data_IF_566985860444
#
_entry.id   IF_566985860444
#
_cell.length_a   1.000
_cell.length_b   1.000
_cell.length_c   1.000
_cell.angle_alpha   90.00
_cell.angle_beta   90.00
_cell.angle_gamma   90.00
#
_symmetry.space_group_name_H-M   'P 1'
#
loop_
_entity.id
_entity.type
_entity.pdbx_description
1 polymer ?
#
# COMPACT_ATOMS: atom_id res chain seq x y z
N UNK A 1 11.54 27.96 0.04
CA UNK A 1 11.31 29.04 0.65
C UNK A 1 9.87 28.57 0.33
N UNK A 2 8.84 29.16 0.97
CA UNK A 2 7.27 29.06 0.64
C UNK A 2 6.69 27.08 0.74
N UNK A 3 7.79 25.99 1.09
CA UNK A 3 7.49 24.68 1.06
C UNK A 3 5.71 24.72 2.65
N UNK A 4 4.43 24.07 1.69
CA UNK A 4 3.43 24.22 2.83
C UNK A 4 3.27 22.92 3.04
N UNK A 5 2.47 22.43 4.29
CA UNK A 5 2.37 21.20 5.25
C UNK A 5 0.88 21.42 6.00
N UNK A 6 0.40 20.12 5.96
CA UNK A 6 -0.41 19.86 6.61
C UNK A 6 -0.54 18.28 6.65
N UNK A 7 -0.38 17.33 8.10
CA UNK A 7 -0.78 16.20 8.54
C UNK A 7 -1.76 15.43 8.47
N UNK A 8 -2.26 14.42 8.13
CA UNK A 8 -3.02 13.10 7.94
C UNK A 8 -2.43 12.34 8.85
N UNK A 9 -2.96 12.31 10.62
CA UNK A 9 -2.22 10.90 11.17
C UNK A 9 -3.10 9.59 10.85
N UNK A 10 -2.86 8.69 10.16
CA UNK A 10 -3.52 7.50 10.66
C UNK A 10 -3.29 7.11 11.97
N UNK A 11 -3.92 6.07 13.10
CA UNK A 11 -3.68 5.43 14.04
C UNK A 11 -4.90 4.44 14.90
N UNK A 12 -4.24 3.92 15.81
CA UNK A 12 -5.16 3.01 16.48
C UNK A 12 -5.48 3.50 17.98
N UNK A 13 -6.75 3.74 18.59
CA UNK A 13 -6.73 4.12 19.75
C UNK A 13 -6.51 2.80 20.68
N UNK A 14 -6.63 1.85 19.98
CA UNK A 14 -6.53 0.56 21.01
C UNK A 14 -4.95 0.30 21.56
N UNK A 15 -3.91 0.92 20.92
CA UNK A 15 -2.31 1.14 21.14
C UNK A 15 -2.30 2.55 21.74
N UNK A 16 -1.31 2.33 22.99
CA UNK A 16 -0.74 3.31 23.87
C UNK A 16 -0.49 4.88 23.14
N UNK A 17 0.03 4.75 22.07
CA UNK A 17 0.77 6.05 21.07
C UNK A 17 -0.50 6.19 20.23
N UNK A 18 -1.59 6.29 20.22
CA UNK A 18 -2.29 6.70 19.21
C UNK A 18 -1.75 8.00 18.38
N UNK A 19 -1.78 7.76 16.93
CA UNK A 19 -1.46 9.14 16.25
C UNK A 19 -0.09 9.82 16.47
N UNK A 20 1.15 8.71 16.82
CA UNK A 20 2.29 9.18 17.51
C UNK A 20 3.25 9.55 16.30
N UNK A 21 2.93 9.10 15.39
CA UNK A 21 3.98 9.11 13.98
C UNK A 21 3.57 10.51 13.41
N UNK A 22 2.36 10.36 13.27
CA UNK A 22 1.65 11.60 12.52
C UNK A 22 1.89 13.14 13.31
N UNK A 23 2.00 13.08 14.63
CA UNK A 23 1.90 13.93 15.71
C UNK A 23 3.51 14.34 15.80
N UNK A 24 4.50 13.22 15.97
CA UNK A 24 6.13 14.27 15.73
C UNK A 24 6.20 14.40 14.62
N UNK A 25 5.79 13.89 13.11
CA UNK A 25 5.84 14.81 12.19
C UNK A 25 5.48 16.10 12.23
N UNK A 26 4.83 16.14 12.57
CA UNK A 26 3.68 17.41 12.23
C UNK A 26 4.25 18.20 13.17
N UNK A 27 5.03 17.99 14.45
CA UNK A 27 5.81 19.12 15.31
C UNK A 27 7.22 19.57 14.79
N UNK A 28 7.88 18.42 14.34
CA UNK A 28 9.25 18.32 13.36
C UNK A 28 8.68 19.37 12.33
N UNK A 29 7.83 19.05 11.77
CA UNK A 29 7.76 19.92 10.32
C UNK A 29 7.38 21.34 10.59
N UNK A 30 6.60 21.50 11.99
CA UNK A 30 6.63 22.53 12.37
C UNK A 30 7.26 23.58 13.19
N UNK A 31 8.39 22.88 13.75
CA UNK A 31 9.44 24.00 13.78
C UNK A 31 10.64 24.19 12.71
N UNK A 32 10.49 22.82 11.96
CA UNK A 32 11.60 23.86 10.56
C UNK A 32 10.98 24.87 9.72
N UNK A 33 9.32 24.34 9.37
CA UNK A 33 8.68 25.83 9.07
C UNK A 33 7.69 26.11 9.86
N UNK A 34 7.78 27.66 10.69
CA UNK A 34 6.67 27.81 11.43
C UNK A 34 5.46 28.58 11.00
N UNK A 35 5.88 28.99 9.35
CA UNK A 35 4.66 29.70 8.85
C UNK A 35 4.01 28.70 7.89
N UNK A 36 4.86 27.43 7.83
CA UNK A 36 4.75 26.10 6.71
C UNK A 36 2.90 25.50 6.80
N UNK A 37 2.69 25.35 7.88
CA UNK A 37 1.46 24.53 8.23
C UNK A 37 -0.05 25.44 7.69
N UNK A 38 -0.34 24.60 7.02
CA UNK A 38 -1.39 25.29 6.19
C UNK A 38 -2.99 24.85 6.57
N UNK A 39 -2.84 23.64 7.30
CA UNK A 39 -4.53 23.44 8.22
C UNK A 39 -3.84 22.82 9.59
N UNK A 40 -3.86 22.59 10.35
CA UNK A 40 -4.02 21.95 11.51
C UNK A 40 -3.56 19.99 11.64
N UNK A 41 -3.39 19.41 12.46
CA UNK A 41 -2.98 18.15 12.31
C UNK A 41 -4.46 16.88 12.12
N UNK A 42 -4.73 16.64 11.42
CA UNK A 42 -6.16 15.58 11.76
C UNK A 42 -5.25 14.15 11.99
N UNK A 43 -6.23 13.72 13.38
CA UNK A 43 -6.14 12.55 13.85
C UNK A 43 -6.94 11.52 13.69
N UNK A 44 -6.83 10.29 12.61
CA UNK A 44 -7.84 9.21 12.49
C UNK A 44 -7.83 8.10 13.04
N UNK A 45 -8.81 7.62 13.48
CA UNK A 45 -8.92 5.84 14.54
C UNK A 45 -9.23 5.22 13.20
N UNK A 46 -7.99 3.86 13.06
CA UNK A 46 -8.01 3.18 12.24
C UNK A 46 -8.30 3.66 10.65
N UNK A 47 -9.61 3.39 10.04
CA UNK A 47 -10.28 3.48 8.65
C UNK A 47 -12.01 4.76 8.84
N UNK A 48 -11.36 5.69 9.20
CA UNK A 48 -12.60 6.69 9.26
C UNK A 48 -12.48 7.37 7.71
N UNK A 49 -12.99 6.48 6.52
CA UNK A 49 -12.82 7.16 5.14
C UNK A 49 -14.02 8.64 5.60
N UNK A 50 -14.48 9.09 5.90
CA UNK A 50 -15.41 10.52 6.09
C UNK A 50 -14.68 11.84 6.47
N UNK A 51 -13.74 11.24 7.45
CA UNK A 51 -13.00 12.16 7.92
C UNK A 51 -11.56 12.27 7.12
N UNK A 52 -10.82 11.16 6.49
CA UNK A 52 -9.70 11.58 5.50
C UNK A 52 -10.58 12.46 4.29
N UNK A 53 -11.57 11.59 3.40
CA UNK A 53 -11.90 12.67 2.66
C UNK A 53 -12.36 14.00 2.78
N UNK A 54 -13.11 14.57 3.72
CA UNK A 54 -12.71 15.79 4.48
C UNK A 54 -11.68 16.52 4.21
N UNK A 55 -10.82 15.93 4.90
CA UNK A 55 -9.32 16.54 5.28
C UNK A 55 -8.67 16.64 3.46
N UNK A 56 -8.77 15.46 2.47
CA UNK A 56 -8.60 15.84 1.28
C UNK A 56 -9.36 16.58 0.86
N UNK A 57 -10.30 17.11 0.98
CA UNK A 57 -11.25 18.24 0.10
C UNK A 57 -10.34 19.44 0.50
N UNK A 58 -10.40 19.80 2.04
CA UNK A 58 -9.65 20.71 2.25
C UNK A 58 -8.03 21.03 2.20
N UNK A 59 -7.33 19.78 2.32
CA UNK A 59 -5.87 20.33 1.42
C UNK A 59 -6.22 20.62 0.06
N UNK A 60 -7.40 19.84 -0.69
CA UNK A 60 -7.41 20.27 -2.49
C UNK A 60 -7.81 22.09 -2.72
N UNK A 61 -8.71 22.77 -1.64
CA UNK A 61 -9.19 23.70 -1.46
C UNK A 61 -7.95 24.91 -1.38
N UNK A 62 -7.29 24.31 -0.88
CA UNK A 62 -6.10 25.73 0.03
C UNK A 62 -4.82 25.36 -1.08
N UNK A 63 -4.66 24.27 -1.68
CA UNK A 63 -3.80 24.17 -2.85
C UNK A 63 -4.07 24.97 -3.81
N UNK A 64 -5.35 24.78 -4.21
CA UNK A 64 -6.34 25.63 -5.42
C UNK A 64 -6.54 27.18 -5.22
N UNK A 65 -6.38 27.22 -3.99
CA UNK A 65 -6.12 28.69 -3.58
C UNK A 65 -4.83 29.30 -3.69
N UNK A 66 -3.67 28.60 -3.19
CA UNK A 66 -2.39 28.94 -3.36
C UNK A 66 -1.94 28.51 -4.75
N UNK A 67 -2.33 28.33 -5.41
CA UNK A 67 -1.98 27.75 -7.10
C UNK A 67 -2.32 29.14 -8.16
N UNK A 68 -2.71 30.02 -7.36
CA UNK A 68 -3.22 31.19 -8.29
C UNK A 68 -1.63 31.89 -8.29
N UNK A 69 -0.78 31.60 -7.96
CA UNK A 69 0.63 32.21 -8.38
C UNK A 69 1.17 31.26 -9.04
N UNK A 70 1.04 31.21 -10.89
CA UNK A 70 1.73 30.08 -11.62
C UNK A 70 3.27 30.41 -11.92
N UNK A 71 3.48 29.85 -11.03
CA UNK A 71 5.45 29.11 -11.45
C UNK A 71 4.92 27.31 -11.01
N UNK A 72 4.75 27.44 -12.46
CA UNK A 72 4.63 26.09 -13.26
C UNK A 72 5.78 25.11 -13.55
N UNK A 73 6.95 25.35 -12.98
CA UNK A 73 7.54 24.70 -13.83
C UNK A 73 9.23 23.65 -12.50
N UNK A 74 8.48 23.51 -11.28
CA UNK A 74 9.10 22.70 -10.62
C UNK A 74 7.98 21.48 -9.65
N UNK A 75 7.48 20.57 -10.62
CA UNK A 75 6.98 19.57 -10.03
C UNK A 75 7.80 18.59 -9.31
N UNK A 76 8.34 18.59 -7.87
CA UNK A 76 9.77 18.42 -7.48
C UNK A 76 9.12 16.92 -7.14
N UNK A 77 7.68 16.09 -7.04
CA UNK A 77 7.37 15.01 -7.36
C UNK A 77 7.94 14.09 -8.10
N UNK A 78 8.03 15.05 -9.75
CA UNK A 78 8.69 13.92 -10.90
C UNK A 78 10.42 13.55 -10.36
N UNK A 79 10.91 14.48 -9.28
CA UNK A 79 12.03 14.68 -9.41
C UNK A 79 12.55 13.13 -8.03
N UNK A 80 11.55 12.83 -7.64
CA UNK A 80 11.81 12.03 -6.48
C UNK A 80 11.49 10.91 -6.68
N UNK A 81 10.37 10.67 -7.57
CA UNK A 81 10.35 8.99 -8.56
C UNK A 81 11.31 8.90 -9.40
N UNK A 82 11.88 9.67 -10.07
CA UNK A 82 13.24 9.17 -10.96
C UNK A 82 14.93 9.43 -10.20
N UNK A 83 14.67 9.84 -9.18
CA UNK A 83 15.99 9.58 -7.71
C UNK A 83 15.75 8.46 -7.61
N UNK A 84 14.82 7.60 -7.16
CA UNK A 84 14.33 6.12 -6.91
C UNK A 84 15.30 4.95 -7.57
N UNK A 85 14.76 5.59 -9.05
CA UNK A 85 14.90 4.41 -10.17
C UNK A 85 16.39 4.04 -10.17
N UNK A 86 17.13 4.75 -8.94
CA UNK A 86 18.57 4.58 -8.97
C UNK A 86 18.83 3.57 -7.96
N UNK A 87 18.45 2.77 -7.51
CA UNK A 87 18.42 1.87 -6.52
C UNK A 87 18.17 0.35 -7.51
N UNK A 88 18.99 0.30 -8.82
CA UNK A 88 19.52 -0.82 -8.88
C UNK A 88 20.72 -1.78 -8.65
N UNK A 89 20.41 -2.15 -7.32
CA UNK A 89 21.44 -2.96 -6.68
C UNK A 89 21.04 -3.88 -5.61
N UNK A 90 19.59 -4.23 -5.87
CA UNK A 90 18.87 -4.90 -4.37
C UNK A 90 19.41 -6.41 -4.57
N UNK A 91 20.78 -6.64 -4.74
CA UNK A 91 21.13 -8.23 -4.23
C UNK A 91 20.35 -9.31 -4.41
N UNK A 92 19.86 -9.90 -5.01
CA UNK A 92 19.27 -11.03 -4.78
C UNK A 92 18.41 -11.69 -3.37
N UNK A 93 18.16 -10.46 -3.32
CA UNK A 93 17.25 -10.13 -1.79
C UNK A 93 15.97 -10.29 -1.81
N UNK A 94 15.02 -10.58 -1.00
CA UNK A 94 13.45 -10.90 -1.35
C UNK A 94 13.25 -9.67 -0.50
N UNK A 95 12.26 -8.92 -0.86
CA UNK A 95 11.35 -7.90 -0.55
C UNK A 95 9.90 -8.22 -0.87
N UNK A 96 9.39 -6.86 -0.41
CA UNK A 96 7.85 -6.58 -0.84
C UNK A 96 7.59 -6.76 -2.26
N UNK A 97 8.27 -6.11 -3.04
CA UNK A 97 8.39 -6.04 -5.05
C UNK A 97 8.95 -6.88 -5.41
N UNK A 98 10.05 -7.99 -4.51
CA UNK A 98 10.29 -9.30 -5.21
C UNK A 98 10.80 -10.06 -4.28
N UNK A 99 9.27 -11.05 -4.26
CA UNK A 99 8.84 -11.71 -3.21
C UNK A 99 9.15 -13.13 -3.91
N UNK A 100 9.36 -13.96 -2.96
CA UNK A 100 9.79 -15.70 -2.77
C UNK A 100 8.45 -16.33 -3.31
N UNK A 101 8.96 -17.23 -3.76
CA UNK A 101 7.96 -18.00 -4.35
C UNK A 101 8.62 -18.80 -4.03
N UNK A 102 8.03 -19.35 -2.69
CA UNK A 102 7.92 -20.62 -1.87
C UNK A 102 6.40 -21.85 -2.04
N UNK A 103 6.83 -22.89 -2.23
CA UNK A 103 5.91 -24.01 -2.05
C UNK A 103 5.80 -24.47 -0.94
N UNK A 104 4.22 -24.31 -0.97
CA UNK A 104 3.84 -25.24 0.40
C UNK A 104 3.60 -25.99 0.72
N UNK A 105 4.47 -26.62 1.47
CA UNK A 105 4.80 -28.33 1.75
C UNK A 105 3.87 -29.08 2.67
N UNK A 106 3.31 -28.03 3.66
CA UNK A 106 2.16 -28.62 4.38
C UNK A 106 1.13 -27.63 4.51
N UNK A 107 -0.03 -28.01 4.52
CA UNK A 107 -1.16 -27.19 5.06
C UNK A 107 -2.11 -28.22 5.92
N UNK A 108 -2.29 -28.39 7.07
CA UNK A 108 -3.34 -28.85 7.91
C UNK A 108 -3.89 -27.97 8.81
N UNK A 109 -5.33 -28.33 8.91
CA UNK A 109 -6.35 -28.05 9.85
C UNK A 109 -5.65 -28.11 11.23
N UNK A 110 -5.38 -27.15 12.33
CA UNK A 110 -5.60 -27.10 13.91
C UNK A 110 -6.36 -27.34 14.80
N UNK A 111 -7.77 -26.77 13.89
CA UNK A 111 -8.99 -27.22 14.77
C UNK A 111 -9.53 -28.34 14.65
N UNK A 112 -10.30 -28.75 15.47
CA UNK A 112 -11.09 -29.94 15.37
C UNK A 112 -12.36 -29.50 14.18
N UNK A 113 -12.55 -31.17 13.47
CA UNK A 113 -14.17 -31.11 12.50
C UNK A 113 -15.40 -30.44 13.84
N UNK A 114 -16.03 -29.50 13.06
CA UNK A 114 -16.79 -28.96 13.35
C UNK A 114 -16.51 -27.49 14.02
N UNK A 115 -15.48 -27.05 14.52
CA UNK A 115 -15.10 -25.55 14.79
C UNK A 115 -15.88 -24.65 14.03
N UNK A 116 -16.22 -23.58 14.46
CA UNK A 116 -16.60 -22.41 14.01
C UNK A 116 -15.81 -21.70 13.21
N UNK A 117 -14.75 -21.79 13.38
CA UNK A 117 -13.40 -20.98 13.01
C UNK A 117 -12.16 -22.07 12.67
N UNK A 118 -11.70 -21.81 10.87
CA UNK A 118 -10.54 -22.33 10.51
C UNK A 118 -9.45 -21.51 11.13
N UNK A 119 -9.06 -22.72 11.60
CA UNK A 119 -6.63 -22.62 11.77
C UNK A 119 -6.03 -23.44 11.30
N UNK A 120 -5.34 -23.15 10.18
CA UNK A 120 -4.32 -23.88 9.62
C UNK A 120 -3.10 -23.77 9.77
N UNK A 121 -1.96 -24.53 9.71
CA UNK A 121 -0.83 -24.77 9.90
C UNK A 121 -0.25 -24.83 8.30
N UNK A 122 0.89 -24.45 7.81
CA UNK A 122 1.07 -24.37 6.97
C UNK A 122 2.98 -23.70 7.20
N UNK A 123 3.39 -24.71 5.89
CA UNK A 123 5.18 -24.46 5.92
C UNK A 123 5.14 -24.23 4.80
N UNK A 124 6.05 -23.22 4.30
CA UNK A 124 6.76 -23.09 2.93
C UNK A 124 8.31 -23.66 3.11
N UNK A 125 8.64 -24.38 2.02
CA UNK A 125 9.86 -24.37 1.47
C UNK A 125 10.82 -23.86 1.21
N UNK A 126 11.71 -23.37 1.75
CA UNK A 126 12.37 -22.22 1.50
C UNK A 126 13.69 -22.40 0.23
N UNK A 127 13.75 -23.53 0.34
CA UNK A 127 14.80 -24.15 -0.03
C UNK A 127 15.16 -23.42 -1.68
N UNK A 128 14.35 -23.07 -2.63
CA UNK A 128 14.33 -21.99 -3.75
C UNK A 128 15.16 -20.52 -3.39
N UNK A 129 15.10 -20.50 -2.24
CA UNK A 129 15.41 -18.69 -2.04
C UNK A 129 17.40 -19.39 -1.81
N UNK A 130 18.12 -20.51 -2.43
CA UNK A 130 19.28 -21.16 -2.05
C UNK A 130 20.06 -20.08 -0.61
N UNK A 131 19.34 -20.05 0.80
CA UNK A 131 19.78 -19.34 1.63
C UNK A 131 20.01 -17.61 1.51
N UNK A 132 18.81 -17.18 1.13
CA UNK A 132 18.81 -15.66 0.78
C UNK A 132 17.97 -15.20 1.55
N UNK A 133 16.77 -15.77 1.95
CA UNK A 133 15.66 -15.74 2.61
C UNK A 133 15.98 -16.39 3.68
N UNK A 134 16.44 -15.38 5.37
CA UNK A 134 16.34 -15.59 6.34
C UNK A 134 15.78 -15.02 7.26
N UNK A 135 15.54 -15.76 8.38
CA UNK A 135 14.58 -14.80 9.58
C UNK A 135 15.06 -15.72 10.50
N UNK A 136 14.46 -14.60 11.90
CA UNK A 136 14.50 -15.25 12.77
C UNK A 136 12.76 -15.57 13.62
N UNK A 137 13.14 -16.13 14.84
CA UNK A 137 11.76 -16.14 15.87
C UNK A 137 11.53 -15.40 16.12
N UNK A 138 9.77 -15.21 15.96
CA UNK A 138 9.92 -13.82 16.23
C UNK A 138 9.42 -12.64 14.79
N UNK A 139 10.18 -12.99 13.76
CA UNK A 139 9.83 -12.03 12.57
C UNK A 139 8.68 -11.94 11.67
N UNK A 140 7.84 -11.28 11.30
CA UNK A 140 6.56 -11.52 10.08
C UNK A 140 6.75 -12.06 9.16
N UNK A 141 6.13 -12.67 8.40
CA UNK A 141 6.26 -12.89 7.00
C UNK A 141 5.16 -12.74 6.31
N UNK A 142 5.41 -11.36 5.10
CA UNK A 142 3.91 -10.97 4.18
C UNK A 142 4.05 -12.15 3.58
N UNK A 143 2.47 -12.21 3.43
CA UNK A 143 2.07 -13.47 2.38
C UNK A 143 1.06 -12.50 1.08
N UNK A 144 1.27 -12.07 0.39
CA UNK A 144 0.88 -12.05 -1.28
C UNK A 144 -0.53 -12.93 -1.84
N UNK A 145 -1.48 -12.44 -1.08
CA UNK A 145 -2.93 -13.45 -1.56
C UNK A 145 -3.09 -13.25 -2.97
N UNK A 146 -3.84 -13.94 -3.89
CA UNK A 146 -4.76 -13.80 -4.69
C UNK A 146 -6.32 -13.79 -4.62
N UNK A 147 -6.68 -13.00 -5.37
CA UNK A 147 -8.47 -13.52 -5.35
C UNK A 147 -8.72 -14.77 -6.05
N UNK A 148 -10.19 -14.79 -5.81
CA UNK A 148 -10.49 -16.09 -5.49
C UNK A 148 -10.84 -15.79 -7.72
N UNK A 149 -10.49 -16.69 -8.08
CA UNK A 149 -10.80 -17.01 -9.31
C UNK A 149 -12.45 -16.55 -9.80
N UNK A 150 -13.19 -17.37 -9.05
CA UNK A 150 -14.93 -17.43 -9.31
C UNK A 150 -15.51 -15.59 -8.62
N UNK A 151 -14.86 -15.22 -7.64
CA UNK A 151 -15.31 -14.18 -7.54
C UNK A 151 -15.03 -12.76 -8.68
N UNK A 152 -13.73 -13.30 -9.16
CA UNK A 152 -12.86 -12.45 -10.44
C UNK A 152 -13.96 -12.36 -11.57
N UNK A 153 -14.40 -13.61 -11.86
CA UNK A 153 -15.43 -14.08 -12.98
C UNK A 153 -16.66 -13.28 -12.58
N UNK A 154 -16.98 -13.69 -11.33
CA UNK A 154 -18.79 -12.83 -11.34
C UNK A 154 -18.25 -11.51 -11.24
N UNK A 155 -17.32 -10.67 -11.33
CA UNK A 155 -16.92 -8.91 -11.85
C UNK A 155 -16.96 -8.81 -13.13
N UNK A 156 -16.10 -9.75 -13.89
CA UNK A 156 -15.88 -9.84 -15.30
C UNK A 156 -17.81 -9.80 -16.30
N UNK A 157 -17.93 -10.78 -15.64
CA UNK A 157 -19.58 -10.89 -16.14
C UNK A 157 -20.40 -9.55 -15.79
N UNK A 158 -20.39 -9.20 -14.62
CA UNK A 158 -21.11 -8.25 -14.28
C UNK A 158 -20.75 -6.70 -15.43
N UNK A 159 -19.73 -6.43 -15.91
CA UNK A 159 -19.02 -5.58 -16.42
C UNK A 159 -19.41 -6.23 -17.87
N UNK A 160 -19.64 -6.91 -18.14
CA UNK A 160 -19.96 -7.27 -19.55
C UNK A 160 -18.88 -7.94 -20.35
N UNK A 161 -17.31 -7.89 -19.88
CA UNK A 161 -15.95 -8.21 -20.57
C UNK A 161 -15.78 -9.68 -20.18
N UNK A 162 -14.44 -9.82 -20.97
CA UNK A 162 -13.93 -11.15 -20.84
C UNK A 162 -12.62 -11.04 -19.97
N UNK A 163 -12.13 -10.12 -19.99
CA UNK A 163 -10.83 -9.54 -18.81
C UNK A 163 -9.57 -9.80 -19.76
N UNK A 164 -9.69 -10.07 -21.02
CA UNK A 164 -8.89 -10.17 -22.00
C UNK A 164 -7.50 -8.40 -22.15
N UNK A 165 -8.74 -7.60 -22.06
CA UNK A 165 -8.03 -5.75 -22.33
C UNK A 165 -7.29 -5.87 -21.23
N UNK A 166 -6.19 -4.73 -22.05
CA UNK A 166 -4.96 -4.64 -22.02
C UNK A 166 -5.05 -2.86 -21.02
N UNK A 167 -4.48 -3.48 -19.41
CA UNK A 167 -4.57 -2.58 -18.91
C UNK A 167 -2.73 -1.70 -18.35
N UNK A 168 -2.79 -0.23 -18.48
CA UNK A 168 -1.53 0.03 -18.50
C UNK A 168 -1.66 0.41 -17.09
N UNK A 169 -0.68 -0.17 -16.30
CA UNK A 169 0.02 -0.22 -15.03
C UNK A 169 0.87 0.77 -14.62
N UNK A 170 1.56 1.70 -15.33
CA UNK A 170 3.31 2.27 -15.79
C UNK A 170 2.14 3.70 -14.55
N UNK A 171 0.80 3.70 -13.98
CA UNK A 171 0.74 5.06 -13.21
C UNK A 171 -0.05 4.59 -12.06
N UNK A 172 0.28 3.06 -11.56
CA UNK A 172 -0.40 2.46 -10.85
C UNK A 172 0.82 2.29 -9.51
N UNK A 173 0.44 2.16 -8.23
CA UNK A 173 1.40 2.18 -7.11
C UNK A 173 1.86 0.67 -7.03
N UNK A 174 3.17 1.07 -6.65
CA UNK A 174 3.97 0.16 -6.91
C UNK A 174 3.52 -1.36 -6.12
N UNK A 175 3.67 -2.55 -6.91
CA UNK A 175 3.61 -3.95 -6.63
C UNK A 175 4.48 -5.00 -6.90
N UNK A 176 4.16 -6.10 -5.78
CA UNK A 176 4.95 -7.98 -6.42
C UNK A 176 5.25 -7.85 -7.69
N UNK A 177 6.31 -7.98 -9.07
CA UNK A 177 6.23 -8.30 -9.84
C UNK A 177 5.52 -7.75 -11.12
N UNK A 178 5.30 -6.50 -11.00
CA UNK A 178 4.35 -5.84 -11.63
C UNK A 178 4.98 -5.30 -13.10
N UNK A 179 4.21 -5.43 -14.09
CA UNK A 179 4.09 -5.23 -15.54
C UNK A 179 3.61 -4.34 -16.05
N UNK A 180 4.61 -3.47 -16.80
CA UNK A 180 3.67 -2.07 -17.27
C UNK A 180 2.06 -2.23 -17.88
N UNK A 181 1.89 -3.53 -18.43
CA UNK A 181 1.28 -3.72 -19.00
C UNK A 181 0.47 -5.69 -18.82
N UNK A 182 -0.65 -5.40 -18.89
CA UNK A 182 -1.25 -6.62 -17.81
C UNK A 182 -2.75 -6.89 -18.33
N UNK A 183 -3.33 -7.95 -18.57
CA UNK A 183 -4.90 -8.24 -18.55
C UNK A 183 -5.76 -7.39 -17.54
N UNK A 184 -6.82 -6.86 -17.44
CA UNK A 184 -8.17 -6.76 -16.67
C UNK A 184 -8.41 -8.14 -15.62
N UNK A 185 -8.53 -9.11 -16.81
CA UNK A 185 -8.25 -10.12 -15.03
C UNK A 185 -7.02 -10.63 -14.19
N UNK A 186 -5.85 -10.15 -15.07
CA UNK A 186 -4.75 -10.54 -14.30
C UNK A 186 -4.23 -9.30 -12.84
N UNK A 187 -4.97 -8.03 -13.70
CA UNK A 187 -5.05 -6.84 -12.17
C UNK A 187 -6.18 -7.44 -11.39
N UNK A 188 -7.57 -7.70 -11.43
CA UNK A 188 -8.01 -8.29 -10.60
C UNK A 188 -7.64 -9.17 -10.04
N UNK A 189 -7.40 -10.06 -10.69
CA UNK A 189 -6.66 -11.07 -9.53
C UNK A 189 -5.64 -10.89 -8.61
N UNK A 190 -4.67 -9.90 -8.79
CA UNK A 190 -3.49 -10.24 -7.49
C UNK A 190 -3.14 -8.28 -7.71
N UNK A 191 -4.14 -7.31 -7.94
CA UNK A 191 -3.20 -5.97 -7.85
C UNK A 191 -4.51 -5.27 -7.38
N UNK A 192 -5.63 -5.54 -6.89
CA UNK A 192 -7.03 -5.38 -6.35
C UNK A 192 -7.58 -6.01 -5.62
N UNK A 193 -8.26 -4.82 -4.25
CA UNK A 193 -8.71 -5.59 -2.87
C UNK A 193 -10.00 -5.53 -3.94
N UNK A 194 -10.93 -6.83 -4.13
CA UNK A 194 -12.25 -6.42 -4.66
C UNK A 194 -13.07 -7.00 -3.21
N UNK A 195 -12.77 -7.17 -1.50
CA UNK A 195 -13.56 -7.25 -0.93
C UNK A 195 -13.90 -6.40 0.18
N UNK A 196 -13.05 -5.11 -0.03
CA UNK A 196 -13.62 -3.79 0.90
C UNK A 196 -14.42 -3.01 0.21
N UNK A 197 -15.52 -3.08 0.79
CA UNK A 197 -16.43 -2.20 0.42
C UNK A 197 -16.59 -1.24 1.76
#
# INVERSE_FOLDING_TARGET
QGLKFSVLALGDKSYPHFCRAGNLLDMAMGEILPDGRCMERVEIDQEDWPEIDEWVERVQNIVRVMEQHPNDQDDYLRNVILSDATATAHGELYTRDHPLLAPIVTKKPLCALGSEKETIYVEFDLKSSKGKFTYLPGDAIGVIPRNCPDEVEELLVAMATDGSEWIDMSKSISGPLLQDQISLRSALERYFDLRTV
#
